data_IF_859609378977
#
_entry.id   IF_859609378977
#
_cell.length_a   1.000
_cell.length_b   1.000
_cell.length_c   1.000
_cell.angle_alpha   90.00
_cell.angle_beta   90.00
_cell.angle_gamma   90.00
#
_symmetry.space_group_name_H-M   'P 1'
#
loop_
_entity.id
_entity.type
_entity.pdbx_description
1 polymer ?
#
# COMPACT_ATOMS: atom_id res chain seq x y z
N UNK A 1 -22.30 8.07 7.66
CA UNK A 1 -22.03 6.59 8.06
C UNK A 1 -23.19 6.26 7.11
N UNK A 2 -24.52 6.10 6.33
CA UNK A 2 -25.27 5.41 5.62
C UNK A 2 -24.38 4.38 4.53
N UNK A 3 -23.31 4.95 3.78
CA UNK A 3 -22.82 4.65 2.52
C UNK A 3 -21.81 3.76 3.01
N UNK A 4 -21.57 3.39 4.21
CA UNK A 4 -20.41 2.29 4.50
C UNK A 4 -20.66 0.55 4.09
N UNK A 5 -22.06 0.13 4.19
CA UNK A 5 -23.15 -0.39 3.74
C UNK A 5 -23.20 -1.34 2.36
N UNK A 6 -22.50 -1.22 2.11
CA UNK A 6 -22.60 -1.38 0.20
C UNK A 6 -21.48 -2.46 -0.60
N UNK A 7 -20.21 -2.66 0.28
CA UNK A 7 -19.24 -3.28 0.61
C UNK A 7 -18.94 -4.59 1.00
N UNK A 8 -18.81 -5.97 0.87
CA UNK A 8 -18.76 -7.24 1.67
C UNK A 8 -18.50 -7.13 2.98
N UNK A 9 -17.63 -6.40 3.08
CA UNK A 9 -16.78 -5.81 4.15
C UNK A 9 -16.86 -4.48 4.81
N UNK A 10 -18.43 -4.04 5.30
CA UNK A 10 -18.33 -2.19 5.30
C UNK A 10 -17.26 -1.80 6.53
N UNK A 11 -17.44 -2.80 7.47
CA UNK A 11 -16.55 -2.25 8.43
C UNK A 11 -15.50 -2.05 8.43
N UNK A 12 -14.16 -2.51 7.63
CA UNK A 12 -13.28 -2.81 7.35
C UNK A 12 -12.85 -1.50 6.53
N UNK A 13 -13.54 -1.26 5.53
CA UNK A 13 -13.83 0.35 4.86
C UNK A 13 -13.30 1.36 6.41
N UNK A 14 -14.38 1.59 7.25
CA UNK A 14 -14.47 1.86 8.31
C UNK A 14 -13.27 1.96 9.40
N UNK A 15 -12.70 0.76 9.24
CA UNK A 15 -11.22 1.25 10.33
C UNK A 15 -10.16 1.63 8.90
N UNK A 16 -10.34 1.35 7.95
CA UNK A 16 -9.02 2.19 7.03
C UNK A 16 -9.27 4.00 7.31
N UNK A 17 -10.48 4.41 6.97
CA UNK A 17 -10.89 5.47 7.59
C UNK A 17 -10.48 6.24 8.39
N UNK A 18 -10.94 5.41 9.79
CA UNK A 18 -10.57 5.94 11.11
C UNK A 18 -8.73 5.85 11.54
N UNK A 19 -8.29 4.97 10.78
CA UNK A 19 -6.76 4.85 10.83
C UNK A 19 -6.40 6.42 9.82
N UNK A 20 -7.12 6.84 8.70
CA UNK A 20 -6.96 8.03 7.98
C UNK A 20 -7.02 9.32 9.46
N UNK A 21 -7.67 8.98 10.01
CA UNK A 21 -8.22 10.09 11.16
C UNK A 21 -7.10 10.10 12.04
N UNK A 22 -6.76 8.83 11.89
CA UNK A 22 -5.27 9.05 13.49
C UNK A 22 -4.32 10.09 12.98
N UNK A 23 -3.86 9.42 11.50
CA UNK A 23 -2.60 10.00 10.94
C UNK A 23 -3.01 11.48 10.94
N UNK A 24 -3.95 12.01 10.53
CA UNK A 24 -4.33 13.35 10.28
C UNK A 24 -4.24 14.00 11.89
N UNK A 25 -4.70 13.30 13.11
CA UNK A 25 -4.62 13.92 14.28
C UNK A 25 -3.01 13.79 14.36
N UNK A 26 -1.90 12.63 14.04
CA UNK A 26 -0.95 13.22 14.40
C UNK A 26 -0.28 14.60 13.45
N UNK A 27 -0.42 14.62 12.45
CA UNK A 27 -0.42 15.97 12.15
C UNK A 27 -0.71 17.23 12.90
N UNK A 28 -1.83 17.12 13.20
CA UNK A 28 -2.31 18.64 13.86
C UNK A 28 -2.04 18.02 15.51
N UNK A 29 -1.06 17.66 15.98
CA UNK A 29 -0.53 17.48 17.42
C UNK A 29 0.41 17.61 17.06
N UNK A 30 1.00 19.00 16.76
CA UNK A 30 2.37 19.62 16.87
C UNK A 30 2.51 21.10 17.59
N UNK A 31 3.73 21.39 18.36
CA UNK A 31 3.55 22.67 18.99
C UNK A 31 3.77 24.24 17.76
N UNK A 32 2.39 24.17 17.69
CA UNK A 32 1.90 25.52 16.85
C UNK A 32 1.43 26.45 17.62
N UNK A 33 1.04 27.87 17.01
CA UNK A 33 0.39 28.60 17.89
C UNK A 33 -1.03 28.70 18.60
N UNK A 34 -1.01 26.98 18.38
CA UNK A 34 -2.43 26.68 19.33
C UNK A 34 -1.98 26.33 21.24
N UNK A 35 -0.37 25.90 21.32
CA UNK A 35 -0.16 25.56 22.36
C UNK A 35 1.51 26.82 22.55
N UNK A 36 1.37 27.86 22.84
CA UNK A 36 2.13 28.53 22.98
C UNK A 36 3.24 28.48 24.10
N UNK A 37 2.82 27.99 25.19
CA UNK A 37 3.56 28.19 26.34
C UNK A 37 3.23 26.49 27.09
N UNK A 38 3.91 25.37 26.24
CA UNK A 38 4.13 24.10 26.72
C UNK A 38 5.27 23.88 28.04
N UNK A 39 5.09 22.93 28.89
CA UNK A 39 6.33 22.91 29.77
C UNK A 39 7.23 21.70 28.59
N UNK A 40 8.46 21.57 28.80
CA UNK A 40 9.10 20.61 28.47
C UNK A 40 8.63 19.12 28.32
N UNK A 41 8.16 18.93 29.62
CA UNK A 41 7.76 17.40 30.03
C UNK A 41 6.06 17.11 29.16
N UNK A 42 5.40 18.29 29.06
CA UNK A 42 3.89 18.27 28.40
C UNK A 42 4.59 18.34 26.77
N UNK A 43 5.37 18.92 26.17
CA UNK A 43 5.92 18.46 25.04
C UNK A 43 6.38 17.42 24.48
N UNK A 44 7.03 17.03 25.75
CA UNK A 44 7.30 15.70 25.81
C UNK A 44 6.37 14.30 25.22
N UNK A 45 5.51 14.38 26.22
CA UNK A 45 4.20 13.98 26.32
C UNK A 45 3.69 13.82 24.81
N UNK A 46 3.52 14.79 24.41
CA UNK A 46 2.90 15.57 22.89
C UNK A 46 3.63 14.73 22.00
N UNK A 47 4.81 15.14 21.76
CA UNK A 47 5.89 13.90 21.15
C UNK A 47 5.60 12.55 21.03
N UNK A 48 5.51 11.61 22.16
CA UNK A 48 5.38 10.42 22.18
C UNK A 48 3.86 10.08 21.66
N UNK A 49 3.03 10.64 21.59
CA UNK A 49 1.75 10.88 22.10
C UNK A 49 1.56 11.10 20.10
N UNK A 50 2.11 12.08 19.44
CA UNK A 50 2.33 12.07 18.44
C UNK A 50 2.84 10.76 17.62
N UNK A 51 4.10 10.65 17.54
CA UNK A 51 4.74 9.65 17.50
C UNK A 51 3.82 8.18 17.30
N UNK A 52 3.12 8.04 18.35
CA UNK A 52 2.38 6.67 18.49
C UNK A 52 0.93 6.59 17.60
N UNK A 53 0.16 7.60 17.29
CA UNK A 53 -1.05 8.12 16.39
C UNK A 53 -0.25 7.62 15.08
N UNK A 54 0.58 8.14 14.83
CA UNK A 54 0.74 8.35 13.36
C UNK A 54 1.58 6.49 12.92
N UNK A 55 2.75 6.14 13.92
CA UNK A 55 2.35 4.29 13.55
C UNK A 55 1.42 3.52 13.93
N UNK A 56 0.13 3.88 15.06
CA UNK A 56 -0.44 2.78 14.89
C UNK A 56 -1.79 3.13 13.81
N UNK A 57 -1.67 4.21 13.38
CA UNK A 57 -2.53 4.51 12.34
C UNK A 57 -2.33 4.10 10.92
N UNK A 58 -1.31 4.09 10.70
CA UNK A 58 -0.06 3.81 9.78
C UNK A 58 -0.52 1.92 9.63
N UNK A 59 0.33 1.47 10.87
CA UNK A 59 -0.21 -0.10 11.24
C UNK A 59 -1.52 -0.58 11.12
N UNK A 60 -2.29 0.21 10.96
CA UNK A 60 -3.89 -0.33 11.67
C UNK A 60 -4.56 -0.17 10.36
N UNK A 61 -4.35 0.90 9.19
CA UNK A 61 -4.55 1.05 7.81
C UNK A 61 -3.89 0.35 7.16
N UNK A 62 -2.97 -0.68 7.01
CA UNK A 62 -2.16 -1.18 5.96
C UNK A 62 -2.49 -2.66 6.54
N UNK A 63 -2.65 -3.20 7.81
CA UNK A 63 -3.18 -4.31 7.89
C UNK A 63 -4.30 -4.38 7.61
N UNK A 64 -5.75 -3.73 7.48
CA UNK A 64 -6.86 -3.89 7.12
C UNK A 64 -6.79 -3.75 5.45
N UNK A 65 -6.12 -2.99 4.76
CA UNK A 65 -6.04 -3.17 3.82
C UNK A 65 -5.34 -4.26 2.91
N UNK A 66 -4.37 -4.89 4.13
CA UNK A 66 -3.78 -6.30 3.43
C UNK A 66 -4.68 -7.47 3.48
N UNK A 67 -5.65 -7.27 4.84
CA UNK A 67 -6.73 -8.03 5.54
C UNK A 67 -7.54 -7.60 4.10
N UNK A 68 -8.30 -6.69 3.83
CA UNK A 68 -9.01 -6.63 2.63
C UNK A 68 -9.16 -7.87 1.14
N UNK A 69 -7.70 -7.31 0.77
CA UNK A 69 -6.89 -7.80 -0.17
C UNK A 69 -6.77 -9.42 -0.02
N UNK A 70 -6.47 -9.82 1.20
CA UNK A 70 -6.45 -11.49 1.56
C UNK A 70 -7.93 -12.13 1.65
N UNK A 71 -8.78 -11.15 1.94
CA UNK A 71 -10.33 -11.58 2.29
C UNK A 71 -10.72 -11.80 0.60
N UNK A 72 -10.16 -11.03 -0.29
CA UNK A 72 -10.71 -10.89 -1.50
C UNK A 72 -10.44 -11.83 -2.45
N UNK A 73 -8.95 -12.28 -2.19
CA UNK A 73 -7.83 -13.05 -2.90
C UNK A 73 -8.36 -14.49 -2.35
N UNK A 74 -9.14 -14.69 -1.54
CA UNK A 74 -9.58 -16.26 -0.82
C UNK A 74 -10.93 -16.49 -1.55
N UNK A 75 -11.75 -15.17 -1.48
CA UNK A 75 -13.19 -15.45 -2.54
C UNK A 75 -13.07 -15.51 -3.78
N UNK A 76 -12.12 -15.36 -4.26
CA UNK A 76 -11.75 -15.31 -5.50
C UNK A 76 -11.19 -17.01 -6.08
N UNK A 77 -9.97 -17.75 -5.11
CA UNK A 77 -9.89 -19.26 -5.39
C UNK A 77 -11.02 -19.88 -5.02
N UNK A 78 -12.10 -19.95 -4.11
CA UNK A 78 -12.98 -20.24 -3.74
C UNK A 78 -14.18 -20.48 -4.66
N UNK A 79 -14.25 -20.03 -5.62
CA UNK A 79 -16.06 -19.49 -6.21
C UNK A 79 -15.36 -21.04 -7.12
N UNK A 80 -16.55 -21.92 -6.46
CA UNK A 80 -16.71 -23.01 -7.19
C UNK A 80 -17.00 -24.04 -5.91
N UNK A 81 -15.83 -24.10 -4.94
CA UNK A 81 -15.36 -24.96 -3.36
C UNK A 81 -16.91 -24.70 -2.88
N UNK A 82 -17.10 -25.90 -1.99
CA UNK A 82 -18.16 -25.50 -0.83
C UNK A 82 -17.49 -25.17 0.77
N UNK A 83 -16.35 -24.90 0.36
CA UNK A 83 -15.15 -24.24 1.64
C UNK A 83 -16.21 -23.22 1.89
N UNK A 84 -16.04 -22.68 2.96
CA UNK A 84 -16.94 -20.66 3.23
C UNK A 84 -15.27 -19.93 3.64
N UNK A 85 -15.69 -19.05 3.04
CA UNK A 85 -15.00 -17.51 2.84
C UNK A 85 -14.62 -17.44 4.23
N UNK A 86 -13.42 -16.33 4.66
CA UNK A 86 -12.58 -16.41 5.59
C UNK A 86 -13.69 -15.40 6.23
N UNK A 87 -14.20 -15.78 7.17
CA UNK A 87 -15.23 -15.30 8.41
C UNK A 87 -14.93 -13.74 8.92
N UNK A 88 -15.21 -12.78 8.88
CA UNK A 88 -14.86 -11.59 8.87
C UNK A 88 -14.19 -11.44 10.50
N UNK A 89 -14.68 -11.85 11.72
CA UNK A 89 -14.32 -11.90 12.67
C UNK A 89 -12.44 -12.36 12.49
N UNK A 90 -12.55 -13.64 11.81
CA UNK A 90 -10.83 -13.77 11.78
C UNK A 90 -9.99 -12.33 11.39
N UNK A 91 -10.90 -12.11 10.57
CA UNK A 91 -10.19 -11.16 9.90
C UNK A 91 -9.65 -9.98 10.54
N UNK A 92 -10.48 -9.46 11.54
CA UNK A 92 -10.59 -8.47 12.55
C UNK A 92 -9.55 -8.90 13.90
N UNK A 93 -9.45 -10.36 13.91
CA UNK A 93 -8.10 -10.75 15.14
C UNK A 93 -6.88 -10.77 14.54
N UNK A 94 -6.46 -10.64 13.23
CA UNK A 94 -5.19 -10.29 12.73
C UNK A 94 -5.33 -9.23 12.23
N UNK A 95 -6.26 -8.02 12.06
CA UNK A 95 -5.73 -6.51 11.98
C UNK A 95 -5.40 -6.30 13.63
N UNK A 96 -5.96 -7.07 14.74
CA UNK A 96 -5.89 -6.43 16.07
C UNK A 96 -4.71 -6.93 16.37
N UNK A 97 -4.18 -7.86 16.25
CA UNK A 97 -2.99 -8.50 16.58
C UNK A 97 -1.81 -7.69 16.27
N UNK A 98 -1.64 -7.61 14.57
CA UNK A 98 -1.00 -6.74 14.40
C UNK A 98 -0.93 -5.27 14.65
N UNK A 99 -1.94 -4.64 15.20
CA UNK A 99 -2.38 -3.24 16.12
C UNK A 99 -1.45 -3.76 17.65
N UNK A 100 -1.74 -4.63 18.61
CA UNK A 100 -1.45 -4.94 19.21
C UNK A 100 0.37 -5.44 19.30
N UNK A 101 0.90 -6.12 18.80
CA UNK A 101 2.15 -6.28 18.54
C UNK A 101 2.88 -4.91 18.38
N UNK A 102 2.52 -3.86 17.50
CA UNK A 102 3.22 -2.82 17.28
C UNK A 102 2.86 -1.79 18.64
N UNK A 103 1.78 -1.92 19.37
CA UNK A 103 1.56 -1.10 20.48
C UNK A 103 2.97 -1.70 21.42
N UNK A 104 2.69 -2.76 21.59
CA UNK A 104 3.82 -3.92 22.34
C UNK A 104 5.46 -2.94 21.88
N UNK A 105 5.69 -2.73 20.77
CA UNK A 105 6.74 -2.74 20.08
C UNK A 105 6.89 -1.50 20.48
N UNK A 106 6.56 -0.20 20.42
CA UNK A 106 6.02 1.03 20.84
C UNK A 106 6.52 1.25 22.48
N UNK A 107 5.59 0.50 22.58
CA UNK A 107 6.06 0.62 24.34
C UNK A 107 7.43 0.12 24.86
N UNK A 108 8.00 -1.11 24.10
CA UNK A 108 9.58 -1.13 24.54
C UNK A 108 10.18 -0.38 24.13
N UNK A 109 10.44 0.14 22.61
CA UNK A 109 11.11 1.39 22.58
C UNK A 109 10.95 2.45 23.08
N UNK A 110 9.66 2.87 23.77
CA UNK A 110 10.11 3.89 24.77
C UNK A 110 10.65 4.02 25.92
N UNK A 111 10.64 2.39 26.08
CA UNK A 111 11.52 2.28 27.73
C UNK A 111 12.90 2.40 27.52
N UNK A 112 13.36 1.30 26.29
CA UNK A 112 14.48 1.02 26.01
C UNK A 112 15.28 2.18 25.82
N UNK A 113 14.78 3.63 24.60
CA UNK A 113 15.17 4.35 23.77
C UNK A 113 14.11 5.40 24.34
N UNK A 114 14.17 5.98 25.61
CA UNK A 114 13.48 7.20 25.85
C UNK A 114 14.03 8.46 24.97
N UNK A 115 12.74 9.12 24.68
CA UNK A 115 12.72 10.68 23.87
C UNK A 115 13.27 11.55 24.80
N UNK A 116 14.32 12.44 24.52
CA UNK A 116 14.27 13.70 25.39
C UNK A 116 13.91 14.85 24.45
N UNK A 117 14.04 16.42 24.82
CA UNK A 117 13.64 17.49 24.21
C UNK A 117 15.43 18.01 24.08
N UNK A 118 15.68 18.56 22.89
CA UNK A 118 16.49 18.67 22.18
C UNK A 118 16.26 20.08 21.54
N UNK A 119 16.88 20.99 21.67
CA UNK A 119 17.49 22.70 21.18
C UNK A 119 18.51 22.10 20.03
N UNK A 120 17.98 22.43 18.79
CA UNK A 120 19.01 22.56 17.59
C UNK A 120 19.08 23.91 16.81
N UNK A 121 19.91 24.38 17.17
CA UNK A 121 20.36 25.65 16.25
C UNK A 121 19.95 26.02 15.00
N UNK A 122 19.54 26.99 14.30
CA UNK A 122 19.01 27.20 13.05
C UNK A 122 20.22 28.05 12.64
N UNK A 123 20.18 27.88 11.18
CA UNK A 123 20.81 29.13 10.67
C UNK A 123 20.41 30.78 10.49
N UNK A 124 21.05 31.43 11.16
CA UNK A 124 21.61 33.06 11.69
C UNK A 124 20.93 33.79 10.70
N UNK A 125 20.46 34.89 11.02
CA UNK A 125 20.27 35.59 9.73
C UNK A 125 20.51 36.92 10.46
N UNK A 126 21.03 37.68 9.32
CA UNK A 126 20.85 39.42 10.06
C UNK A 126 19.88 39.67 10.07
N UNK A 127 19.54 41.05 10.95
CA UNK A 127 18.12 41.44 11.62
C UNK A 127 18.00 42.45 10.27
N UNK A 128 16.72 42.55 9.35
CA UNK A 128 16.80 43.30 8.43
C UNK A 128 15.99 44.72 8.67
N UNK A 129 16.10 45.13 9.75
CA UNK A 129 16.38 46.39 10.68
C UNK A 129 17.52 46.76 11.34
N UNK A 130 18.36 45.95 11.67
CA UNK A 130 19.58 46.68 12.53
C UNK A 130 20.82 45.85 11.71
N UNK A 131 21.58 45.90 10.97
CA UNK A 131 22.41 44.98 10.29
C UNK A 131 23.64 44.90 11.76
N UNK A 132 24.02 45.66 12.58
CA UNK A 132 24.78 44.95 13.56
C UNK A 132 24.13 44.30 14.57
N UNK A 133 22.94 43.45 14.48
CA UNK A 133 21.98 42.39 15.27
C UNK A 133 21.95 41.15 14.08
N UNK A 134 22.02 39.97 14.89
CA UNK A 134 22.21 39.01 14.40
C UNK A 134 20.80 38.17 15.44
N UNK A 135 19.66 37.45 14.13
CA UNK A 135 18.94 36.73 14.78
C UNK A 135 19.45 35.76 14.72
N UNK A 136 19.18 34.85 15.90
CA UNK A 136 19.41 33.14 16.17
C UNK A 136 17.97 32.33 16.30
N UNK A 137 18.09 31.54 15.67
CA UNK A 137 16.82 30.97 15.74
C UNK A 137 17.24 29.74 16.36
N UNK A 138 16.05 28.96 17.08
CA UNK A 138 15.99 27.48 18.16
C UNK A 138 14.84 27.13 17.41
N UNK A 139 15.49 25.58 17.19
CA UNK A 139 14.26 24.72 16.93
C UNK A 139 14.10 23.89 18.24
N UNK A 140 12.83 23.66 19.09
CA UNK A 140 13.01 22.38 19.46
C UNK A 140 12.33 21.07 18.95
N UNK A 141 13.00 20.09 19.11
CA UNK A 141 12.96 19.27 18.64
C UNK A 141 12.73 17.36 19.20
N UNK A 142 12.21 16.49 19.60
CA UNK A 142 12.00 15.33 20.09
C UNK A 142 13.13 14.26 19.48
N UNK A 143 14.23 13.88 20.32
CA UNK A 143 14.69 13.01 19.93
C UNK A 143 15.41 11.99 20.54
N UNK A 144 15.91 10.49 20.47
CA UNK A 144 16.45 9.90 21.41
C UNK A 144 18.00 10.04 21.50
N UNK A 145 18.43 9.69 22.17
CA UNK A 145 20.01 9.78 22.52
C UNK A 145 20.77 9.30 21.88
N UNK A 146 20.17 7.88 21.44
CA UNK A 146 21.52 7.20 20.09
C UNK A 146 20.53 7.20 19.22
N UNK A 147 21.39 7.85 18.04
CA UNK A 147 19.78 8.58 17.10
C UNK A 147 19.41 7.70 15.63
N UNK A 148 20.12 7.00 15.42
CA UNK A 148 19.67 5.59 14.18
C UNK A 148 18.90 4.51 15.05
N UNK A 149 19.22 3.69 15.79
CA UNK A 149 19.18 2.17 16.19
C UNK A 149 17.08 2.54 16.49
N UNK A 150 16.90 3.32 17.35
CA UNK A 150 15.04 3.10 17.54
C UNK A 150 14.57 3.30 16.26
N UNK A 151 15.09 3.94 15.27
CA UNK A 151 14.14 4.60 14.12
C UNK A 151 14.58 3.07 12.84
N UNK A 152 16.08 2.52 13.03
CA UNK A 152 15.76 1.12 12.15
C UNK A 152 14.73 0.06 12.72
N UNK A 153 14.85 -0.01 14.32
CA UNK A 153 14.07 -0.94 14.98
C UNK A 153 12.57 -0.48 14.54
N UNK A 154 11.70 0.87 14.35
CA UNK A 154 10.60 0.73 14.04
C UNK A 154 10.13 1.18 12.40
N UNK A 155 11.85 0.82 11.55
CA UNK A 155 11.01 0.83 10.38
C UNK A 155 11.40 -0.63 9.62
N UNK A 156 11.82 -1.49 11.04
CA UNK A 156 11.73 -2.96 10.18
C UNK A 156 10.76 -3.10 10.29
N UNK A 157 9.39 -3.30 11.56
CA UNK A 157 8.22 -3.95 11.61
C UNK A 157 7.26 -3.59 10.51
N UNK A 158 7.25 -2.02 9.99
CA UNK A 158 6.52 -1.66 9.08
C UNK A 158 7.30 -2.07 7.35
N UNK A 159 8.26 -2.47 7.12
CA UNK A 159 8.46 -3.09 6.27
C UNK A 159 8.17 -4.34 6.22
N UNK A 160 7.96 -4.86 7.32
CA UNK A 160 8.03 -6.51 7.45
C UNK A 160 6.70 -6.35 6.77
N UNK A 161 5.39 -5.73 7.04
CA UNK A 161 3.78 -5.60 6.81
C UNK A 161 3.72 -5.41 5.53
N UNK A 162 4.28 -4.42 5.00
CA UNK A 162 4.72 -3.70 3.40
C UNK A 162 4.47 -4.69 2.73
N UNK A 163 5.84 -6.00 2.77
CA UNK A 163 6.33 -6.94 1.93
C UNK A 163 5.47 -7.94 1.79
N UNK A 164 4.77 -8.38 3.36
CA UNK A 164 3.51 -9.19 3.34
C UNK A 164 2.29 -8.52 2.23
N UNK A 165 1.73 -6.90 2.76
CA UNK A 165 1.18 -6.30 1.62
C UNK A 165 1.20 -6.82 0.34
N UNK A 166 2.62 -6.58 -0.55
CA UNK A 166 2.97 -6.81 -1.95
C UNK A 166 2.39 -7.72 -2.35
N UNK A 167 2.97 -8.66 -1.35
CA UNK A 167 3.18 -9.98 -1.85
C UNK A 167 1.66 -10.65 -2.28
N UNK A 168 0.62 -10.44 -0.94
CA UNK A 168 -0.81 -10.33 -1.76
C UNK A 168 -1.68 -9.80 -2.43
N UNK A 169 -1.41 -8.90 -2.12
CA UNK A 169 -1.48 -7.68 -3.73
C UNK A 169 -1.16 -8.27 -5.36
N UNK A 170 -0.13 -8.70 -5.70
CA UNK A 170 0.57 -9.39 -6.29
C UNK A 170 -0.33 -9.99 -7.62
N UNK A 171 -0.50 -11.21 -6.64
CA UNK A 171 -1.46 -12.00 -7.68
C UNK A 171 -3.09 -11.23 -8.27
N UNK A 172 -3.41 -10.61 -7.02
CA UNK A 172 -4.74 -9.50 -8.08
C UNK A 172 -4.12 -8.42 -8.76
N UNK A 173 -2.96 -7.91 -8.75
CA UNK A 173 -2.32 -7.55 -9.83
C UNK A 173 -2.14 -7.96 -10.99
N UNK A 174 -2.02 -8.97 -11.01
CA UNK A 174 -1.19 -10.01 -12.49
C UNK A 174 -2.33 -10.28 -13.57
N UNK A 175 -3.63 -10.05 -12.77
CA UNK A 175 -4.72 -10.79 -13.29
C UNK A 175 -5.24 -12.21 -12.93
N UNK A 176 -4.70 -12.83 -12.36
CA UNK A 176 -4.54 -14.13 -11.86
C UNK A 176 -6.11 -14.95 -11.61
N UNK A 177 -6.46 -14.09 -10.66
CA UNK A 177 -7.99 -14.24 -9.68
C UNK A 177 -9.15 -13.55 -10.86
N UNK A 178 -10.09 -14.81 -11.41
CA UNK A 178 -10.91 -14.53 -12.47
C UNK A 178 -12.00 -13.90 -11.98
N UNK A 179 -12.33 -13.46 -10.56
CA UNK A 179 -13.04 -12.32 -9.94
C UNK A 179 -13.04 -11.14 -10.26
N UNK A 180 -13.02 -10.53 -11.19
CA UNK A 180 -13.30 -8.76 -11.09
C UNK A 180 -14.45 -8.52 -10.72
N UNK A 181 -14.14 -8.01 -9.67
CA UNK A 181 -15.22 -6.32 -9.06
C UNK A 181 -14.07 -5.29 -8.80
N UNK A 182 -14.48 -4.60 -9.31
CA UNK A 182 -13.69 -3.86 -9.80
C UNK A 182 -13.21 -2.68 -8.43
N UNK A 183 -14.12 -3.70 -6.82
CA UNK A 183 -13.50 -3.06 -5.65
C UNK A 183 -12.16 -3.62 -4.73
N UNK A 184 -12.27 -4.36 -5.84
CA UNK A 184 -10.12 -5.70 -4.96
C UNK A 184 -9.69 -4.94 -6.06
N UNK A 185 -9.33 -4.88 -6.91
CA UNK A 185 -8.22 -4.05 -7.62
C UNK A 185 -8.50 -2.77 -6.81
N UNK A 186 -8.87 -1.89 -6.69
CA UNK A 186 -8.64 -0.35 -5.99
C UNK A 186 -7.93 -0.91 -4.55
N UNK A 187 -8.06 -1.24 -3.63
CA UNK A 187 -7.82 -2.03 -2.99
C UNK A 187 -6.39 -2.25 -2.66
N UNK A 188 -5.89 -3.32 -3.65
CA UNK A 188 -4.67 -3.96 -4.09
C UNK A 188 -3.91 -2.67 -4.48
N UNK A 189 -4.34 -1.80 -5.62
CA UNK A 189 -3.54 -0.86 -5.74
C UNK A 189 -3.59 0.46 -4.55
N UNK A 190 -4.26 0.17 -4.05
CA UNK A 190 -3.98 1.37 -2.61
C UNK A 190 -3.07 0.91 -1.61
N UNK A 191 -2.56 0.10 -1.67
CA UNK A 191 -1.48 -0.81 -0.87
C UNK A 191 0.05 -0.24 -1.40
N UNK A 192 -0.18 -0.64 -2.78
CA UNK A 192 0.84 -0.05 -3.63
C UNK A 192 1.18 1.82 -3.27
N UNK A 193 -0.04 2.12 -3.25
CA UNK A 193 -0.16 3.67 -3.07
C UNK A 193 0.77 4.36 -1.45
N UNK A 194 0.36 3.75 -0.61
CA UNK A 194 1.13 3.73 0.67
C UNK A 194 2.67 3.33 0.72
N UNK A 195 2.84 2.31 -0.32
CA UNK A 195 4.34 1.97 -0.03
C UNK A 195 5.22 3.16 -1.23
N UNK A 196 4.34 3.64 -1.80
CA UNK A 196 5.51 4.32 -2.81
C UNK A 196 5.73 5.99 -2.07
N UNK A 197 4.66 6.12 -1.09
CA UNK A 197 4.76 7.58 -0.42
C UNK A 197 5.81 7.31 1.09
N UNK A 198 5.61 5.65 1.72
CA UNK A 198 6.81 5.52 2.24
C UNK A 198 7.70 5.42 1.97
N UNK A 199 8.67 4.52 0.66
CA UNK A 199 9.72 4.66 0.26
C UNK A 199 10.23 6.58 -0.05
N UNK A 200 8.96 7.19 -0.85
CA UNK A 200 9.40 8.60 -0.75
C UNK A 200 9.83 9.20 0.65
N UNK A 201 9.02 9.17 1.73
CA UNK A 201 9.53 9.19 2.84
C UNK A 201 10.88 9.37 3.82
N UNK A 202 11.04 7.89 3.45
CA UNK A 202 12.24 7.40 3.93
C UNK A 202 13.41 8.18 2.89
N UNK A 203 13.23 8.33 1.49
CA UNK A 203 14.21 8.99 0.85
C UNK A 203 14.58 10.40 1.49
N UNK A 204 13.37 10.89 1.72
CA UNK A 204 12.81 12.12 2.20
C UNK A 204 13.89 12.90 3.24
N UNK A 205 14.01 11.64 4.39
CA UNK A 205 14.47 11.90 5.50
C UNK A 205 15.60 11.91 5.50
N UNK A 206 16.34 11.27 5.25
CA UNK A 206 17.70 10.84 4.25
C UNK A 206 18.56 12.59 3.96
N UNK A 207 17.79 12.69 3.02
CA UNK A 207 18.10 14.40 2.38
C UNK A 207 17.92 15.22 3.64
N UNK A 208 17.13 15.54 3.97
CA UNK A 208 16.37 16.75 4.96
C UNK A 208 17.17 16.63 6.27
N UNK A 209 18.12 15.54 6.13
CA UNK A 209 18.56 15.59 8.18
C UNK A 209 19.11 16.77 8.86
N UNK A 210 19.74 17.67 8.30
CA UNK A 210 20.06 19.20 8.49
C UNK A 210 18.96 20.33 8.86
N UNK A 211 18.11 20.36 8.21
CA UNK A 211 17.28 21.11 7.71
C UNK A 211 15.66 20.73 8.15
N UNK A 212 15.36 21.11 9.97
CA UNK A 212 14.27 20.89 10.10
C UNK A 212 13.15 21.53 10.44
N UNK A 213 13.24 22.91 9.42
CA UNK A 213 12.22 23.21 8.63
C UNK A 213 11.35 22.95 7.66
N UNK A 214 12.35 22.07 6.72
CA UNK A 214 11.94 21.19 5.98
C UNK A 214 11.28 20.04 6.12
N UNK A 215 12.21 19.64 6.86
CA UNK A 215 11.70 17.92 7.26
C UNK A 215 10.12 17.87 7.79
N UNK A 216 9.67 19.12 8.94
CA UNK A 216 8.17 19.23 8.58
C UNK A 216 7.13 19.15 7.77
N UNK A 217 7.83 20.01 7.00
CA UNK A 217 6.65 21.06 5.51
C UNK A 217 6.59 19.35 4.79
N UNK A 218 7.72 18.93 4.31
CA UNK A 218 7.59 17.59 3.24
C UNK A 218 7.09 16.27 4.04
N UNK A 219 7.30 16.11 5.16
CA UNK A 219 6.73 14.55 6.01
C UNK A 219 5.47 15.20 6.25
N UNK A 220 4.75 16.31 6.56
CA UNK A 220 3.17 16.19 6.57
C UNK A 220 2.41 16.35 5.13
N UNK A 221 3.17 16.97 4.45
CA UNK A 221 2.82 17.03 2.95
C UNK A 221 2.67 15.70 2.21
N UNK A 222 3.72 15.01 2.66
CA UNK A 222 3.27 13.16 2.18
C UNK A 222 2.24 12.37 2.99
N UNK A 223 2.28 12.46 4.22
CA UNK A 223 1.36 12.25 4.80
C UNK A 223 0.27 12.22 4.16
N UNK A 224 -0.33 13.72 4.46
CA UNK A 224 -1.70 14.16 3.69
C UNK A 224 -1.93 13.91 2.22
N UNK A 225 -1.17 13.74 1.18
CA UNK A 225 -1.15 12.96 0.20
C UNK A 225 -1.24 11.44 0.19
N UNK A 226 -0.35 10.88 0.76
CA UNK A 226 -0.78 9.37 0.95
C UNK A 226 -2.10 9.14 1.07
N UNK A 227 -2.76 9.85 2.28
CA UNK A 227 -4.27 9.28 3.29
C UNK A 227 -5.19 9.95 2.14
N UNK A 228 -4.72 11.17 1.32
CA UNK A 228 -6.03 11.11 0.47
C UNK A 228 -6.11 10.68 -0.70
N UNK A 229 -5.22 10.78 -1.37
CA UNK A 229 -5.20 9.66 -2.85
C UNK A 229 -5.72 8.06 -2.34
N UNK A 230 -5.44 7.77 -0.97
CA UNK A 230 -6.05 6.51 -0.51
C UNK A 230 -7.08 6.47 0.17
N UNK A 231 -8.14 7.30 0.86
CA UNK A 231 -9.39 7.42 0.82
C UNK A 231 -10.40 7.81 -0.58
N UNK A 232 -9.43 8.75 -1.60
CA UNK A 232 -9.95 8.53 -2.77
C UNK A 232 -10.43 7.47 -3.88
N UNK A 233 -9.24 6.65 -3.27
CA UNK A 233 -9.02 5.38 -4.43
C UNK A 233 -10.50 4.58 -4.14
N UNK A 234 -10.79 4.02 -2.40
CA UNK A 234 -11.54 3.45 -1.93
C UNK A 234 -12.84 3.88 -1.79
N UNK A 235 -12.87 5.48 -2.10
CA UNK A 235 -14.15 6.03 -2.59
C UNK A 235 -14.69 5.42 -3.86
N UNK A 236 -13.91 5.88 -4.81
CA UNK A 236 -13.75 5.53 -6.08
C UNK A 236 -14.67 3.94 -6.57
N UNK A 237 -13.66 3.19 -5.93
CA UNK A 237 -14.05 1.88 -5.48
C UNK A 237 -15.60 1.23 -5.27
N UNK A 238 -15.96 2.13 -4.10
CA UNK A 238 -17.19 2.31 -3.53
C UNK A 238 -18.63 2.90 -4.76
N UNK A 239 -18.18 3.75 -5.53
CA UNK A 239 -18.46 4.31 -6.50
C UNK A 239 -18.92 3.52 -7.48
N UNK A 240 -17.86 3.04 -8.10
CA UNK A 240 -17.80 1.64 -8.98
C UNK A 240 -19.34 0.61 -8.81
N UNK A 241 -18.89 0.10 -7.54
CA UNK A 241 -19.70 -1.00 -7.12
C UNK A 241 -21.34 -0.21 -6.40
N UNK A 242 -21.74 0.66 -6.49
CA UNK A 242 -23.10 1.13 -6.33
C UNK A 242 -23.29 1.14 -7.90
N UNK A 243 -22.68 1.74 -8.61
CA UNK A 243 -22.81 1.74 -10.07
C UNK A 243 -23.08 0.37 -10.59
N UNK A 244 -22.31 -0.77 -10.43
CA UNK A 244 -22.45 -2.02 -10.97
C UNK A 244 -23.71 -2.68 -10.35
N UNK A 245 -23.93 -2.30 -9.11
CA UNK A 245 -25.12 -3.01 -7.94
C UNK A 245 -26.26 -2.43 -9.41
N UNK A 246 -26.64 -1.44 -9.58
CA UNK A 246 -27.56 -1.09 -10.49
C UNK A 246 -28.69 -0.83 -11.26
N UNK A 247 -27.10 -1.65 -12.15
CA UNK A 247 -26.71 -2.51 -13.27
C UNK A 247 -27.11 -3.38 -13.28
N UNK A 248 -27.16 -4.08 -12.75
CA UNK A 248 -27.11 -5.91 -12.17
C UNK A 248 -28.24 -6.55 -13.32
N UNK A 249 -27.97 -6.71 -14.13
CA UNK A 249 -28.75 -7.78 -15.34
C UNK A 249 -29.26 -9.12 -14.13
N UNK A 250 -29.96 -9.88 -14.52
CA UNK A 250 -30.93 -10.55 -13.69
C UNK A 250 -30.02 -12.04 -13.39
N UNK A 251 -29.64 -13.20 -12.53
CA UNK A 251 -29.16 -13.79 -12.22
C UNK A 251 -28.91 -14.93 -13.09
N UNK A 252 -29.68 -15.38 -13.53
CA UNK A 252 -30.14 -15.75 -15.41
C UNK A 252 -28.97 -15.62 -16.17
N UNK A 253 -29.10 -14.34 -16.92
CA UNK A 253 -27.55 -14.06 -17.80
C UNK A 253 -26.37 -14.11 -16.89
N UNK A 254 -26.23 -13.57 -15.71
CA UNK A 254 -24.75 -13.92 -15.43
C UNK A 254 -24.23 -15.43 -15.44
N UNK A 255 -25.60 -16.42 -15.31
CA UNK A 255 -24.99 -17.73 -14.98
C UNK A 255 -24.67 -18.06 -16.85
N UNK A 256 -25.22 -17.97 -17.52
CA UNK A 256 -24.97 -17.75 -19.25
C UNK A 256 -23.79 -17.33 -19.21
N UNK A 257 -23.11 -16.15 -19.32
CA UNK A 257 -22.32 -15.77 -19.31
C UNK A 257 -20.83 -16.29 -18.84
N UNK A 258 -21.41 -16.98 -17.25
CA UNK A 258 -20.42 -18.04 -16.99
C UNK A 258 -19.89 -18.66 -17.91
N UNK A 259 -21.10 -19.78 -18.07
CA UNK A 259 -20.91 -20.51 -19.17
C UNK A 259 -20.02 -20.68 -20.28
N UNK A 260 -20.57 -19.59 -20.78
CA UNK A 260 -20.01 -18.68 -21.96
C UNK A 260 -18.39 -18.40 -22.28
N UNK A 261 -18.20 -17.76 -21.09
CA UNK A 261 -16.70 -17.42 -20.86
C UNK A 261 -15.71 -18.74 -20.51
N UNK A 262 -16.53 -19.86 -19.98
CA UNK A 262 -15.88 -21.03 -19.46
C UNK A 262 -15.96 -21.91 -21.34
N UNK A 263 -16.94 -21.95 -21.77
CA UNK A 263 -16.92 -22.19 -23.51
C UNK A 263 -15.68 -21.72 -24.12
N UNK A 264 -15.68 -20.28 -24.06
CA UNK A 264 -14.66 -19.09 -24.54
C UNK A 264 -13.41 -19.87 -24.06
N UNK A 265 -13.03 -20.08 -23.01
CA UNK A 265 -11.57 -20.46 -22.40
C UNK A 265 -11.05 -21.97 -23.38
N UNK A 266 -11.61 -22.92 -23.30
CA UNK A 266 -11.90 -24.05 -23.65
C UNK A 266 -11.86 -24.11 -25.49
N UNK A 267 -12.49 -22.83 -25.95
CA UNK A 267 -12.46 -22.93 -27.64
C UNK A 267 -10.73 -22.27 -27.49
N UNK A 268 -10.16 -21.15 -27.24
CA UNK A 268 -8.69 -20.55 -27.23
C UNK A 268 -8.15 -22.04 -27.16
N UNK A 269 -8.30 -22.65 -25.89
CA UNK A 269 -7.19 -23.39 -25.73
C UNK A 269 -7.18 -24.56 -27.09
N UNK A 270 -8.24 -24.96 -27.50
CA UNK A 270 -8.53 -26.00 -28.84
C UNK A 270 -7.71 -25.25 -30.09
N UNK A 271 -8.23 -24.04 -30.14
CA UNK A 271 -7.32 -23.16 -31.39
C UNK A 271 -5.60 -23.05 -31.01
N UNK A 272 -5.22 -22.68 -30.12
CA UNK A 272 -3.80 -22.71 -29.68
C UNK A 272 -3.48 -23.92 -29.90
N UNK A 273 -3.93 -25.23 -29.55
CA UNK A 273 -3.37 -26.34 -29.59
C UNK A 273 -3.34 -26.96 -31.50
N UNK A 274 -4.57 -26.46 -32.04
CA UNK A 274 -4.76 -26.26 -33.58
C UNK A 274 -3.57 -25.36 -34.54
N UNK A 275 -3.28 -24.05 -33.87
CA UNK A 275 -2.48 -24.03 -34.15
C UNK A 275 -1.37 -24.19 -34.09
N UNK A 276 -0.44 -24.69 -33.13
CA UNK A 276 0.27 -25.03 -32.86
C UNK A 276 1.24 -26.64 -33.91
N UNK A 277 -0.39 -27.36 -33.94
CA UNK A 277 -0.54 -28.25 -35.35
C UNK A 277 -0.63 -28.00 -36.68
N UNK A 278 -0.83 -27.11 -36.63
CA UNK A 278 -0.54 -26.47 -38.49
C UNK A 278 0.52 -25.63 -38.47
N UNK A 279 1.19 -25.44 -37.22
CA UNK A 279 2.52 -24.55 -37.94
C UNK A 279 3.64 -26.14 -38.01
N UNK A 280 3.73 -27.05 -37.11
CA UNK A 280 4.05 -28.49 -37.14
C UNK A 280 4.20 -28.90 -38.69
N UNK A 281 2.82 -29.21 -39.23
CA UNK A 281 2.14 -29.22 -40.35
C UNK A 281 3.90 -28.72 -41.68
N UNK A 282 3.09 -27.28 -41.27
CA UNK A 282 3.84 -26.37 -42.13
C UNK A 282 5.33 -26.77 -42.55
N UNK A 283 6.24 -26.51 -41.06
CA UNK A 283 7.65 -27.09 -40.48
C UNK A 283 8.18 -28.46 -41.19
N UNK A 284 7.02 -29.92 -41.09
CA UNK A 284 7.56 -30.83 -41.96
C UNK A 284 7.40 -30.52 -43.44
N UNK A 285 6.47 -29.85 -43.86
CA UNK A 285 6.19 -29.61 -45.26
C UNK A 285 7.63 -28.97 -45.74
N UNK A 286 8.06 -27.88 -45.30
CA UNK A 286 9.08 -27.37 -45.45
C UNK A 286 10.45 -27.87 -45.48
N UNK A 287 10.59 -29.08 -44.30
CA UNK A 287 11.93 -29.60 -44.65
C UNK A 287 11.72 -31.05 -45.20
N UNK A 288 10.79 -31.45 -45.53
CA UNK A 288 10.57 -32.39 -47.18
C UNK A 288 10.90 -31.91 -48.51
N UNK A 289 10.68 -30.35 -48.82
CA UNK A 289 11.45 -29.49 -49.79
C UNK A 289 12.81 -29.15 -49.78
N UNK A 290 13.36 -29.00 -48.39
CA UNK A 290 14.65 -28.49 -48.25
C UNK A 290 15.75 -29.82 -48.66
N UNK A 291 15.60 -31.11 -49.08
CA UNK A 291 16.60 -31.85 -49.68
C UNK A 291 17.11 -32.14 -50.70
N UNK A 292 16.45 -31.22 -51.94
CA UNK A 292 16.98 -31.59 -53.51
C UNK A 292 17.72 -30.21 -53.90
N UNK A 293 19.12 -29.81 -52.70
CA UNK A 293 19.56 -28.81 -53.52
C UNK A 293 21.03 -29.16 -53.07
N UNK A 294 21.62 -30.35 -52.37
CA UNK A 294 23.05 -30.21 -52.12
C UNK A 294 23.75 -31.57 -52.60
N UNK A 295 23.00 -32.28 -53.78
CA UNK A 295 24.19 -33.23 -54.35
C UNK A 295 23.82 -33.28 -56.37
N UNK A 296 24.10 -31.66 -56.55
CA UNK A 296 24.27 -31.10 -57.97
C UNK A 296 25.20 -30.79 -58.28
N UNK A 297 26.41 -30.60 -57.66
CA UNK A 297 27.71 -29.88 -57.41
C UNK A 297 28.86 -31.09 -57.23
N UNK A 298 29.13 -31.43 -58.15
CA UNK A 298 30.31 -32.35 -58.69
C UNK A 298 30.73 -31.61 -59.93
N UNK A 299 31.84 -31.43 -59.95
CA UNK A 299 32.52 -31.31 -61.54
C UNK A 299 32.98 -32.23 -62.10
N UNK A 300 32.62 -33.12 -63.28
CA UNK A 300 33.17 -33.80 -64.42
C UNK A 300 34.54 -33.04 -65.43
N UNK A 301 35.44 -33.54 -64.75
CA UNK A 301 36.55 -32.90 -65.75
C UNK A 301 36.49 -33.36 -67.63
N UNK A 302 36.64 -32.48 -67.94
CA UNK A 302 37.74 -32.87 -69.53
C UNK A 302 37.78 -32.06 -70.16
#
# INVERSE_FOLDING_TARGET
>A
MSKCRSTPFPMVDCIIYFSCILMYCSIALVKSHMFPSLSDQDYLWLCKIKFSLLSVGLTVGLSAMVGLTWATYQASIHVGSRDKPTSSRKLYLIIAGFAAIDVIMLALLNQCYPLYVRIQPLQTEVDPNNPNHVLEYYATVCSPKVDVIPYVIFLADKVLLMLVGSFVSLDILLGNTTVLLGHSKHAAVSVYNVILFFCCGLTLMFILEEMPKYVFLFTSTLIICCTTVTVLMLFLAMLRESNSTTNRMPPSVNRELLILQEENSILKKRLAKLTDLVERQLETDRRVVEPEQTDRNSPKIN
#
